data_IF_565756476590
#
_entry.id   IF_565756476590
#
_cell.length_a   1.000
_cell.length_b   1.000
_cell.length_c   1.000
_cell.angle_alpha   90.00
_cell.angle_beta   90.00
_cell.angle_gamma   90.00
#
_symmetry.space_group_name_H-M   'P 1'
#
loop_
_entity.id
_entity.type
_entity.pdbx_description
1 polymer ?
#
# COMPACT_ATOMS: atom_id res chain seq x y z
N UNK A 1 -23.50 -0.76 10.13
CA UNK A 1 -22.05 -0.17 9.66
C UNK A 1 -22.34 1.43 9.53
N UNK A 2 -21.07 2.05 9.49
CA UNK A 2 -20.87 3.64 9.11
C UNK A 2 -20.73 4.16 7.78
N UNK A 3 -21.27 4.22 7.28
CA UNK A 3 -21.00 5.06 5.84
C UNK A 3 -20.07 5.57 5.76
N UNK A 4 -19.18 5.61 5.00
CA UNK A 4 -17.21 6.02 4.61
C UNK A 4 -18.10 7.21 4.32
N UNK A 5 -17.12 8.55 4.86
CA UNK A 5 -17.29 9.69 4.49
C UNK A 5 -17.09 9.72 3.36
N UNK A 6 -17.70 11.22 2.42
CA UNK A 6 -17.37 11.52 1.28
C UNK A 6 -15.79 12.02 0.84
N UNK A 7 -15.85 12.07 -0.43
CA UNK A 7 -14.43 12.70 -1.08
C UNK A 7 -14.24 14.28 -0.73
N UNK A 8 -12.76 14.20 -0.03
CA UNK A 8 -12.19 15.27 0.29
C UNK A 8 -11.64 16.44 -0.89
N UNK A 9 -12.55 16.41 -2.07
CA UNK A 9 -11.70 17.22 -2.50
C UNK A 9 -12.77 18.17 -3.38
N UNK A 10 -12.39 19.20 -3.80
CA UNK A 10 -13.17 20.46 -4.46
C UNK A 10 -13.07 20.19 -5.69
N UNK A 11 -12.46 19.54 -6.26
CA UNK A 11 -12.97 19.11 -7.85
C UNK A 11 -14.10 18.88 -8.77
N UNK A 12 -14.57 19.18 -9.43
CA UNK A 12 -15.95 18.27 -9.98
C UNK A 12 -15.25 17.77 -10.97
N UNK A 13 -16.05 16.57 -11.83
CA UNK A 13 -16.66 15.84 -11.30
C UNK A 13 -16.05 14.71 -10.13
N UNK A 14 -17.17 14.09 -9.56
CA UNK A 14 -16.84 13.19 -8.29
C UNK A 14 -17.90 11.67 -9.15
N UNK A 15 -17.56 10.54 -8.68
CA UNK A 15 -17.81 9.56 -8.91
C UNK A 15 -18.56 8.79 -7.78
N UNK A 16 -19.00 7.74 -7.85
CA UNK A 16 -20.22 7.53 -7.24
C UNK A 16 -20.47 6.14 -6.31
N UNK A 17 -19.42 5.22 -5.89
CA UNK A 17 -18.92 3.70 -5.40
C UNK A 17 -19.14 3.70 -3.98
N UNK A 18 -17.68 4.70 -3.64
CA UNK A 18 -17.77 5.10 -2.13
C UNK A 18 -16.39 5.21 -1.75
N UNK A 19 -15.98 6.14 -0.95
CA UNK A 19 -14.57 7.18 -0.73
C UNK A 19 -13.90 6.17 -0.30
N UNK A 20 -12.77 5.84 -1.03
CA UNK A 20 -11.47 5.21 -0.22
C UNK A 20 -10.85 6.14 0.56
N UNK A 21 -9.71 5.53 1.58
CA UNK A 21 -8.69 6.08 2.74
C UNK A 21 -7.66 6.19 1.82
N UNK A 22 -7.08 7.34 1.39
CA UNK A 22 -5.46 7.41 1.22
C UNK A 22 -4.89 8.07 2.20
N UNK A 23 -3.68 7.97 2.29
CA UNK A 23 -2.83 8.72 2.91
C UNK A 23 -2.99 10.66 3.01
N UNK A 24 -3.45 11.11 1.73
CA UNK A 24 -3.82 12.67 1.16
C UNK A 24 -5.48 12.77 1.91
N UNK A 25 -6.26 11.85 2.74
CA UNK A 25 -7.64 11.46 2.89
C UNK A 25 -8.45 10.55 2.05
N UNK A 26 -10.21 11.11 2.46
CA UNK A 26 -10.77 10.47 1.58
C UNK A 26 -10.95 10.79 0.53
N UNK A 27 -10.72 9.56 -0.68
CA UNK A 27 -11.08 10.23 -2.45
C UNK A 27 -11.73 9.09 -2.79
N UNK A 28 -12.88 9.22 -3.62
CA UNK A 28 -13.83 9.05 -4.94
C UNK A 28 -12.49 7.97 -5.76
N UNK A 29 -13.63 7.36 -6.73
CA UNK A 29 -12.80 6.67 -7.81
C UNK A 29 -12.20 7.83 -8.88
N UNK A 30 -12.58 8.89 -9.35
CA UNK A 30 -12.12 10.08 -9.74
C UNK A 30 -10.98 10.44 -9.38
N UNK A 31 -10.59 11.09 -8.01
CA UNK A 31 -9.90 11.28 -7.47
C UNK A 31 -8.87 10.43 -6.82
N UNK A 32 -8.61 9.17 -7.30
CA UNK A 32 -7.54 8.47 -6.07
C UNK A 32 -6.17 8.51 -6.95
N UNK A 33 -5.21 8.94 -6.58
CA UNK A 33 -4.00 9.43 -6.75
C UNK A 33 -3.16 8.50 -8.28
N UNK A 34 -4.23 7.08 -8.99
CA UNK A 34 -4.01 7.01 -10.07
C UNK A 34 -4.67 7.49 -10.77
N UNK A 35 -6.15 7.67 -10.83
CA UNK A 35 -6.79 8.80 -11.60
C UNK A 35 -5.94 10.13 -11.83
N UNK A 36 -5.67 11.00 -11.49
CA UNK A 36 -5.20 12.12 -11.13
C UNK A 36 -3.79 11.62 -12.01
N UNK A 37 -3.79 10.94 -12.40
CA UNK A 37 -1.97 10.65 -12.92
C UNK A 37 -2.54 9.68 -14.68
N UNK A 38 -4.27 9.71 -14.68
CA UNK A 38 -4.13 9.00 -15.84
C UNK A 38 -4.34 7.75 -15.80
N UNK A 39 -3.88 6.91 -14.98
CA UNK A 39 -3.64 5.58 -14.66
C UNK A 39 -4.75 4.89 -14.28
N UNK A 40 -4.91 3.10 -14.85
CA UNK A 40 -5.85 2.77 -14.31
C UNK A 40 -6.19 2.58 -12.76
N UNK A 41 -7.38 2.05 -12.07
CA UNK A 41 -7.65 1.27 -10.95
C UNK A 41 -6.45 0.14 -10.85
N UNK A 42 -6.04 0.06 -9.78
CA UNK A 42 -5.43 -1.50 -9.54
C UNK A 42 -6.41 -2.26 -9.78
N UNK A 43 -6.13 -3.65 -10.06
CA UNK A 43 -6.93 -4.67 -9.91
C UNK A 43 -6.80 -5.52 -8.43
N UNK A 44 -8.25 -6.07 -7.59
CA UNK A 44 -7.71 -6.48 -6.51
C UNK A 44 -7.10 -7.67 -6.32
N UNK A 45 -6.51 -7.06 -5.27
CA UNK A 45 -5.39 -8.28 -4.73
C UNK A 45 -5.46 -9.86 -4.79
N UNK A 46 -5.05 -10.72 -5.11
CA UNK A 46 -4.92 -12.05 -4.97
C UNK A 46 -6.04 -12.87 -3.93
N UNK A 47 -6.29 -11.61 -2.79
CA UNK A 47 -7.62 -12.84 -1.69
C UNK A 47 -6.90 -13.06 -0.17
N UNK A 48 -5.74 -12.17 -0.27
CA UNK A 48 -4.76 -12.40 1.06
C UNK A 48 -5.77 -12.22 2.16
N UNK A 49 -5.74 -13.04 2.80
CA UNK A 49 -5.86 -12.41 4.75
C UNK A 49 -5.14 -11.23 4.85
N UNK A 50 -6.45 -10.24 5.80
CA UNK A 50 -5.97 -9.17 6.43
C UNK A 50 -4.19 -9.64 7.00
N UNK A 51 -3.04 -8.48 7.27
CA UNK A 51 -2.16 -9.13 7.78
C UNK A 51 -1.26 -10.02 6.98
N UNK A 52 -1.27 -10.60 5.73
CA UNK A 52 -0.57 -11.40 5.26
C UNK A 52 0.58 -10.40 4.56
N UNK A 53 0.37 -8.57 4.18
CA UNK A 53 1.37 -7.97 4.03
C UNK A 53 2.54 -7.74 4.43
N UNK A 54 1.88 -8.28 5.82
CA UNK A 54 3.33 -8.30 7.09
C UNK A 54 4.33 -8.88 6.85
N UNK A 55 3.91 -10.33 6.56
CA UNK A 55 4.80 -11.89 6.62
C UNK A 55 5.48 -11.81 5.32
N UNK A 56 5.42 -11.14 4.81
CA UNK A 56 6.26 -10.49 3.00
C UNK A 56 8.21 -11.16 3.86
N UNK A 57 8.54 -12.18 2.69
CA UNK A 57 9.89 -12.16 3.27
C UNK A 57 10.88 -11.02 3.11
N UNK A 58 10.86 -10.00 2.29
CA UNK A 58 11.51 -8.98 1.89
C UNK A 58 11.09 -7.77 3.17
N UNK A 59 10.31 -8.38 4.06
CA UNK A 59 10.11 -7.32 5.07
C UNK A 59 11.03 -7.53 6.46
N UNK A 60 11.48 -8.32 5.97
CA UNK A 60 12.96 -9.21 6.84
C UNK A 60 13.49 -7.82 7.10
N UNK A 61 13.59 -7.46 8.65
CA UNK A 61 15.20 -6.11 8.70
C UNK A 61 15.81 -6.72 8.14
N UNK A 62 16.72 -6.65 6.90
CA UNK A 62 18.32 -6.70 6.59
C UNK A 62 19.08 -6.46 7.88
N UNK A 63 19.65 -7.77 8.72
CA UNK A 63 20.32 -7.06 9.62
C UNK A 63 21.70 -7.01 9.04
N UNK A 64 22.54 -5.92 9.43
CA UNK A 64 23.25 -5.27 8.85
C UNK A 64 24.68 -5.15 9.71
N UNK A 65 25.45 -6.51 10.11
CA UNK A 65 26.09 -6.62 10.91
C UNK A 65 26.79 -8.34 10.99
N UNK A 66 27.01 -9.38 9.59
CA UNK A 66 27.76 -9.99 9.69
C UNK A 66 28.60 -9.86 7.95
N UNK A 67 29.24 -9.07 8.53
CA UNK A 67 31.01 -8.53 7.93
C UNK A 67 32.00 -9.85 8.52
N UNK A 68 32.25 -10.91 7.96
CA UNK A 68 33.21 -11.90 8.17
C UNK A 68 34.25 -11.43 8.92
N UNK A 69 34.55 -12.88 9.74
CA UNK A 69 35.50 -13.54 9.81
C UNK A 69 35.50 -15.36 9.70
N UNK A 70 35.78 -15.22 8.70
CA UNK A 70 36.51 -16.71 8.32
C UNK A 70 37.79 -16.50 8.46
N UNK A 71 38.70 -16.73 9.61
CA UNK A 71 39.77 -17.40 9.50
C UNK A 71 40.46 -18.92 10.42
N UNK A 72 40.43 -19.43 8.63
CA UNK A 72 41.24 -20.46 9.31
C UNK A 72 41.42 -21.39 10.48
N UNK A 73 40.99 -22.74 10.28
CA UNK A 73 41.48 -23.73 10.65
C UNK A 73 42.84 -23.87 11.98
N UNK A 74 42.24 -24.45 13.29
CA UNK A 74 43.14 -25.49 13.81
C UNK A 74 44.43 -26.58 13.18
N UNK A 75 45.04 -26.97 13.54
CA UNK A 75 45.47 -27.33 14.90
C UNK A 75 46.79 -26.84 16.24
#
# INVERSE_FOLDING_TARGET
>A
MKRPPPCGDVGLPHGLARARRYVTGWRCDRHTPSALRGLPEPPPGPGWPPGSYLNHPDNQPSDPEQTEETQELAP
#
